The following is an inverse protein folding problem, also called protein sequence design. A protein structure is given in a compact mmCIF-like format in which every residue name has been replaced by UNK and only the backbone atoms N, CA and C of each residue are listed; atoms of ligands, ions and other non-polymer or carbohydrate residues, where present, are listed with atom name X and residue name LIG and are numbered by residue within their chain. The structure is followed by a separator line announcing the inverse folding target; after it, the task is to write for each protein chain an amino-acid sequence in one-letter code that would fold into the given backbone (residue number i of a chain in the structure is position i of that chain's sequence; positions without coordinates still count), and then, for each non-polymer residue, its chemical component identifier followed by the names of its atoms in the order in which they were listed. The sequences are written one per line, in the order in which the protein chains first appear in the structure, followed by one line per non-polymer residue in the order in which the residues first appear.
data_IF_415840090207
#
_entry.id   IF_415840090207
#
_cell.length_a   1.000
_cell.length_b   1.000
_cell.length_c   1.000
_cell.angle_alpha   90.00
_cell.angle_beta   90.00
_cell.angle_gamma   90.00
#
_symmetry.space_group_name_H-M   'P 1'
#
loop_
_entity.id
_entity.type
_entity.pdbx_description
1 polymer ?
#
# COMPACT_ATOMS: atom_id res chain seq x y z
N UNK A 1 3.81 7.41 6.75
CA UNK A 1 4.51 7.10 8.18
C UNK A 1 3.06 7.55 9.35
N UNK A 2 2.45 8.28 8.53
CA UNK A 2 1.19 9.22 9.46
C UNK A 2 0.05 8.14 9.29
N UNK A 3 0.42 6.93 8.56
CA UNK A 3 -0.76 5.61 8.63
C UNK A 3 -0.69 4.84 9.71
N UNK A 4 0.39 5.08 10.35
CA UNK A 4 1.21 4.07 11.33
C UNK A 4 1.26 4.39 12.93
N UNK A 5 0.44 5.79 12.94
CA UNK A 5 0.50 6.30 14.80
C UNK A 5 -0.65 5.76 15.08
N UNK A 6 -1.83 5.17 16.64
CA UNK A 6 -2.43 5.00 17.41
C UNK A 6 -3.82 5.68 17.14
N UNK A 7 -3.44 6.43 16.10
CA UNK A 7 -5.09 7.39 15.79
C UNK A 7 -5.41 6.27 14.22
N UNK A 8 -4.76 5.93 13.81
CA UNK A 8 -5.17 5.19 12.39
C UNK A 8 -4.52 3.71 12.30
N UNK A 9 -5.29 2.73 11.42
CA UNK A 9 -4.90 1.45 10.94
C UNK A 9 -5.49 1.17 9.74
N UNK A 10 -4.13 0.61 8.60
CA UNK A 10 -4.00 1.19 7.40
C UNK A 10 -3.09 -0.69 7.04
N UNK A 11 -3.69 -1.03 5.77
CA UNK A 11 -3.36 -2.07 4.83
C UNK A 11 -3.17 -1.64 3.80
N UNK A 12 -1.84 -2.10 3.07
CA UNK A 12 -1.59 -2.04 1.30
C UNK A 12 -0.97 -3.26 1.22
N UNK A 13 -2.53 -4.45 0.03
CA UNK A 13 -1.75 -5.63 -0.21
C UNK A 13 -1.16 -5.69 -1.33
N UNK A 14 -0.49 -5.95 -2.14
CA UNK A 14 0.17 -5.60 -3.24
C UNK A 14 0.16 -7.35 -3.83
N UNK A 15 -1.20 -7.20 -4.95
CA UNK A 15 -0.90 -8.54 -5.49
C UNK A 15 -0.21 -9.08 -6.93
N UNK A 16 -0.61 -10.34 -7.23
CA UNK A 16 0.70 -10.97 -7.93
C UNK A 16 1.29 -10.07 -9.15
N UNK A 17 2.34 -10.00 -9.35
CA UNK A 17 2.86 -8.41 -10.51
C UNK A 17 2.79 -9.44 -11.73
N UNK A 18 2.55 -8.79 -12.57
CA UNK A 18 2.90 -9.25 -14.31
C UNK A 18 4.27 -8.47 -14.54
N UNK A 19 5.34 -9.37 -15.06
CA UNK A 19 6.54 -9.23 -14.86
C UNK A 19 7.10 -9.56 -16.24
N UNK A 20 7.51 -8.62 -17.43
CA UNK A 20 8.08 -8.94 -18.24
C UNK A 20 9.58 -8.52 -18.97
N UNK A 21 10.10 -9.51 -19.22
CA UNK A 21 11.50 -9.29 -19.51
C UNK A 21 11.82 -9.03 -20.75
N UNK A 22 12.54 -7.85 -21.10
CA UNK A 22 12.38 -7.23 -22.34
C UNK A 22 13.69 -7.55 -22.87
N UNK A 23 15.12 -7.79 -21.83
CA UNK A 23 16.01 -8.08 -22.16
C UNK A 23 16.95 -8.36 -21.14
N UNK A 24 18.36 -8.57 -21.57
CA UNK A 24 18.63 -8.75 -19.94
C UNK A 24 19.25 -8.08 -19.00
N UNK A 25 18.92 -7.04 -19.28
CA UNK A 25 18.90 -5.63 -18.60
C UNK A 25 18.00 -4.27 -18.05
N UNK A 26 16.60 -5.26 -18.54
CA UNK A 26 15.64 -4.65 -19.00
C UNK A 26 14.51 -5.54 -18.76
N UNK A 27 13.82 -4.99 -17.63
CA UNK A 27 12.05 -5.36 -17.36
C UNK A 27 10.87 -4.75 -17.02
N UNK A 28 9.79 -5.00 -17.53
CA UNK A 28 9.01 -4.12 -16.70
C UNK A 28 7.74 -4.87 -16.04
N UNK A 29 7.11 -4.23 -15.17
CA UNK A 29 6.43 -4.72 -13.95
C UNK A 29 4.79 -4.24 -14.38
N UNK A 30 3.74 -4.56 -13.75
CA UNK A 30 2.26 -4.23 -13.70
C UNK A 30 1.58 -4.84 -12.57
N UNK A 31 1.40 -4.37 -11.39
CA UNK A 31 0.78 -4.72 -10.51
C UNK A 31 -0.52 -4.20 -9.89
N UNK A 32 -1.37 -4.53 -9.17
CA UNK A 32 -2.29 -4.20 -8.41
C UNK A 32 -1.90 -3.92 -6.94
N UNK A 33 -2.54 -2.22 -6.69
CA UNK A 33 -2.34 -2.51 -5.11
C UNK A 33 -3.63 -2.15 -4.02
N UNK A 34 -4.25 -2.99 -3.34
CA UNK A 34 -5.16 -2.78 -2.80
C UNK A 34 -4.78 -2.44 -1.56
N UNK A 35 -5.90 -0.96 -1.09
CA UNK A 35 -5.76 -0.70 0.64
C UNK A 35 -6.74 0.15 0.89
N UNK A 36 -6.50 -0.15 2.38
CA UNK A 36 -7.37 0.35 3.23
C UNK A 36 -7.22 1.29 4.27
N UNK A 37 -7.22 2.45 5.14
CA UNK A 37 -7.20 3.24 5.59
C UNK A 37 -8.16 3.33 6.18
N UNK A 38 -7.86 3.54 7.74
CA UNK A 38 -9.10 4.11 8.71
C UNK A 38 -8.28 4.73 9.96
N UNK A 39 -8.86 6.35 9.56
CA UNK A 39 -8.56 7.25 10.23
C UNK A 39 -9.98 7.54 11.65
N UNK A 40 -9.54 6.97 12.77
CA UNK A 40 -10.54 7.38 13.76
C UNK A 40 -10.39 8.40 14.49
N UNK A 41 -9.53 9.38 14.32
CA UNK A 41 -9.71 10.71 14.67
C UNK A 41 -10.64 11.43 13.26
N UNK A 42 -10.95 11.27 12.48
CA UNK A 42 -12.22 11.93 11.87
C UNK A 42 -13.19 10.98 11.45
N UNK A 43 -13.57 9.36 11.72
CA UNK A 43 -14.15 8.76 11.69
C UNK A 43 -14.75 8.33 10.12
N UNK A 44 -13.43 7.97 9.56
CA UNK A 44 -13.56 7.83 8.24
C UNK A 44 -12.82 6.53 7.68
N UNK A 45 -13.33 5.38 6.61
CA UNK A 45 -12.50 4.96 6.43
C UNK A 45 -12.26 5.05 4.70
N UNK A 46 -10.82 4.73 4.45
CA UNK A 46 -10.61 5.18 2.53
C UNK A 46 -10.33 3.96 2.30
N UNK A 47 -10.64 3.39 0.93
CA UNK A 47 -10.07 2.47 0.55
C UNK A 47 -10.59 2.22 -1.11
N UNK A 48 -9.05 2.01 -1.06
CA UNK A 48 -9.63 1.38 -3.06
C UNK A 48 -8.39 0.86 -3.58
N UNK A 49 -8.11 0.78 -4.95
CA UNK A 49 -7.36 0.11 -5.63
C UNK A 49 -6.30 1.34 -6.83
N UNK A 50 -5.15 0.65 -7.48
CA UNK A 50 -4.59 1.37 -7.70
C UNK A 50 -3.56 0.36 -8.86
N UNK A 51 -3.12 1.25 -9.69
CA UNK A 51 -2.38 -0.04 -10.73
C UNK A 51 -0.99 0.64 -10.95
N UNK A 52 0.27 -0.06 -10.68
CA UNK A 52 1.70 -0.05 -10.69
C UNK A 52 1.75 -0.26 -11.71
N UNK A 53 3.00 0.85 -12.74
CA UNK A 53 3.49 0.29 -13.78
C UNK A 53 4.56 0.83 -13.63
N UNK A 54 5.60 -0.62 -13.16
CA UNK A 54 7.23 0.07 -12.97
C UNK A 54 8.20 -0.73 -14.31
N UNK A 55 8.98 0.32 -14.39
CA UNK A 55 10.53 -0.43 -14.98
C UNK A 55 11.98 -0.54 -14.44
N UNK A 56 12.14 -1.93 -14.84
CA UNK A 56 13.17 -2.00 -13.76
C UNK A 56 14.66 -2.50 -15.12
N UNK A 57 15.28 -1.92 -14.20
CA UNK A 57 17.01 -2.01 -14.94
C UNK A 57 17.79 -2.73 -13.96
N UNK A 58 18.20 -3.79 -15.00
CA UNK A 58 19.95 -4.43 -14.17
C UNK A 58 21.31 -4.09 -14.40
N UNK A 59 21.52 -3.75 -13.51
CA UNK A 59 23.22 -2.79 -13.11
C UNK A 59 24.04 -3.87 -12.02
N UNK A 60 25.23 -3.67 -12.30
CA UNK A 60 25.73 -4.41 -11.82
C UNK A 60 25.53 -6.35 -11.25
N UNK A 61 24.76 -6.64 -11.68
CA UNK A 61 23.68 -8.15 -11.50
C UNK A 61 22.63 -7.90 -10.58
N UNK A 62 22.33 -6.73 -10.48
CA UNK A 62 21.04 -6.61 -9.26
C UNK A 62 19.95 -5.56 -10.72
N UNK A 63 18.97 -6.19 -10.36
CA UNK A 63 17.81 -5.40 -10.44
C UNK A 63 17.45 -3.80 -9.81
N UNK A 64 17.05 -3.10 -10.05
CA UNK A 64 16.72 -1.92 -9.63
C UNK A 64 15.29 -1.34 -9.98
N UNK A 65 14.66 -0.41 -9.71
CA UNK A 65 13.64 0.14 -9.94
C UNK A 65 13.99 1.31 -10.58
N UNK A 66 13.58 1.75 -11.87
CA UNK A 66 15.00 2.66 -12.81
C UNK A 66 13.23 3.76 -12.90
N UNK A 67 11.95 3.49 -12.37
CA UNK A 67 10.73 4.12 -12.68
C UNK A 67 9.41 3.25 -12.46
N UNK A 68 8.74 3.96 -11.45
CA UNK A 68 7.69 3.92 -10.93
C UNK A 68 6.37 5.14 -11.00
N UNK A 69 5.15 4.48 -11.81
CA UNK A 69 4.36 5.04 -11.30
C UNK A 69 2.64 4.41 -10.98
N UNK A 70 2.10 5.24 -10.84
CA UNK A 70 0.85 4.78 -10.48
C UNK A 70 -0.81 5.20 -10.87
N UNK A 71 -1.83 4.69 -11.14
CA UNK A 71 -2.84 5.27 -11.16
C UNK A 71 -3.95 4.76 -10.07
N UNK A 72 -4.70 5.73 -9.85
CA UNK A 72 -5.64 5.27 -8.87
C UNK A 72 -6.52 5.05 -9.40
N UNK A 73 -7.04 3.32 -9.38
CA UNK A 73 -8.41 3.20 -10.22
C UNK A 73 -9.28 3.66 -9.83
N UNK A 74 -10.10 3.25 -8.54
CA UNK A 74 -10.80 3.93 -7.70
C UNK A 74 -10.77 4.10 -6.01
N UNK A 75 -11.70 5.19 -5.09
CA UNK A 75 -11.35 5.50 -3.94
C UNK A 75 -12.73 5.65 -3.77
N UNK A 76 -12.97 5.36 -1.98
CA UNK A 76 -13.93 5.20 -1.89
C UNK A 76 -13.68 6.11 -0.41
N UNK A 77 -14.35 6.85 0.50
CA UNK A 77 -14.10 7.24 1.55
C UNK A 77 -15.74 7.17 2.04
N UNK A 78 -15.53 6.33 3.64
CA UNK A 78 -17.00 6.33 3.81
C UNK A 78 -16.91 6.61 5.28
N UNK A 79 -18.23 6.98 6.39
CA UNK A 79 -17.63 6.76 7.83
C UNK A 79 -18.03 5.41 8.26
N UNK A 80 -16.97 5.83 9.35
CA UNK A 80 -16.75 4.02 10.09
C UNK A 80 -18.27 4.52 10.68
N UNK A 81 -18.92 3.03 10.51
CA UNK A 81 -19.62 2.16 11.29
C UNK A 81 -19.61 2.60 13.14
N UNK A 82 -20.24 3.50 13.99
CA UNK A 82 -20.20 3.16 15.24
C UNK A 82 -20.48 1.93 15.69
N UNK A 83 -21.12 0.90 15.35
CA UNK A 83 -21.34 -0.25 15.49
C UNK A 83 -20.15 -1.34 15.43
N UNK A 84 -18.99 -1.31 14.46
CA UNK A 84 -17.77 -1.83 14.29
C UNK A 84 -17.24 -2.11 15.46
N UNK A 85 -16.44 -2.86 15.34
CA UNK A 85 -15.52 -3.30 16.65
C UNK A 85 -14.25 -3.81 16.07
N UNK A 86 -13.38 -3.18 16.90
CA UNK A 86 -12.32 -3.53 16.19
C UNK A 86 -11.14 -4.72 17.24
N UNK A 87 -11.54 -5.50 16.99
CA UNK A 87 -11.43 -6.78 18.27
C UNK A 87 -9.28 -6.61 18.12
N UNK A 88 -9.06 -6.48 17.12
CA UNK A 88 -7.63 -6.41 18.02
C UNK A 88 -6.90 -4.86 16.18
N UNK A 89 -5.94 -4.52 16.85
CA UNK A 89 -5.12 -3.65 15.65
C UNK A 89 -3.71 -3.98 16.18
N UNK A 90 -3.42 -4.55 15.41
CA UNK A 90 -1.88 -5.09 15.76
C UNK A 90 -0.44 -3.99 15.91
N UNK A 91 -0.97 -3.24 14.63
CA UNK A 91 -0.02 -1.88 14.77
C UNK A 91 -0.11 -0.45 15.66
N UNK A 92 -1.36 -0.35 16.01
CA UNK A 92 -1.76 0.15 16.96
C UNK A 92 -0.91 -0.26 18.45
N UNK A 93 -1.00 -1.67 19.02
CA UNK A 93 -0.51 -1.97 20.15
C UNK A 93 1.14 -1.87 19.63
N UNK A 94 1.65 -2.03 18.66
CA UNK A 94 3.17 -2.73 18.36
C UNK A 94 4.11 -1.34 18.55
N UNK A 95 2.99 0.03 17.40
CA UNK A 95 3.47 0.71 16.92
C UNK A 95 4.14 1.69 17.95
N UNK A 96 2.98 1.46 18.68
CA UNK A 96 3.19 2.90 20.17
C UNK A 96 5.17 2.33 20.89
N UNK A 97 4.63 1.70 21.13
CA UNK A 97 6.48 0.82 21.16
C UNK A 97 7.72 0.65 20.33
N UNK A 98 7.61 0.62 19.01
CA UNK A 98 8.32 1.07 17.82
C UNK A 98 9.06 2.53 18.00
N UNK A 99 7.57 3.69 18.13
CA UNK A 99 7.73 4.70 18.39
C UNK A 99 9.10 5.52 18.96
N UNK A 100 9.45 4.84 20.44
CA UNK A 100 9.45 5.09 21.53
C UNK A 100 11.07 5.65 20.98
#
# INVERSE_FOLDING_TARGET
KHAFHNQTAAMHTAHHPEIEVLSETEATGKWYLQDIFYNFDLGSVTQGTALYEDKYIKSNGQWLIQHSEYDRIWEQVSPINPDNKFTKILLKEKGIQKEE
#
